data_IF_204133356807
#
_entry.id   IF_204133356807
#
_cell.length_a   1.000
_cell.length_b   1.000
_cell.length_c   1.000
_cell.angle_alpha   90.00
_cell.angle_beta   90.00
_cell.angle_gamma   90.00
#
_symmetry.space_group_name_H-M   'P 1'
#
loop_
_entity.id
_entity.type
_entity.pdbx_description
1 polymer ?
#
# COMPACT_ATOMS: atom_id res chain seq x y z
N UNK A 1 -9.44 -1.32 19.97
CA UNK A 1 -9.06 -0.48 18.87
C UNK A 1 -9.36 -0.81 17.50
N UNK A 2 -7.44 -1.47 17.50
CA UNK A 2 -8.06 -2.64 15.99
C UNK A 2 -9.17 -2.59 15.32
N UNK A 3 -10.02 -3.64 16.01
CA UNK A 3 -11.30 -4.02 15.78
C UNK A 3 -12.15 -2.50 15.09
N UNK A 4 -12.05 -1.83 15.87
CA UNK A 4 -12.80 -0.43 15.00
C UNK A 4 -12.10 -0.09 14.22
N UNK A 5 -11.02 0.40 14.18
CA UNK A 5 -10.47 0.67 12.93
C UNK A 5 -10.57 -0.15 11.18
N UNK A 6 -10.93 -1.18 11.45
CA UNK A 6 -11.20 -2.34 10.73
C UNK A 6 -12.30 -2.38 10.18
N UNK A 7 -13.15 -1.47 11.38
CA UNK A 7 -14.37 -1.81 10.62
C UNK A 7 -15.07 0.05 9.53
N UNK A 8 -14.30 1.02 9.98
CA UNK A 8 -13.69 2.21 9.26
C UNK A 8 -13.29 1.88 7.77
N UNK A 9 -12.21 0.87 7.71
CA UNK A 9 -11.87 0.64 6.42
C UNK A 9 -12.79 -0.48 5.68
N UNK A 10 -13.69 -1.53 6.24
CA UNK A 10 -14.54 -2.02 5.66
C UNK A 10 -15.70 -1.42 5.20
N UNK A 11 -15.73 -0.27 6.30
CA UNK A 11 -16.90 0.95 5.34
C UNK A 11 -16.37 1.61 4.23
N UNK A 12 -15.57 2.13 4.03
CA UNK A 12 -14.74 2.80 3.51
C UNK A 12 -14.77 2.07 2.01
N UNK A 13 -14.35 0.77 2.36
CA UNK A 13 -14.24 0.09 0.73
C UNK A 13 -15.98 -0.33 0.36
N UNK A 14 -16.46 -0.15 1.26
CA UNK A 14 -18.25 0.22 0.90
C UNK A 14 -19.24 0.99 -0.05
N UNK A 15 -18.09 2.41 0.90
CA UNK A 15 -18.41 3.09 -0.09
C UNK A 15 -17.79 3.67 -1.39
N UNK A 16 -16.74 3.05 -1.47
CA UNK A 16 -16.06 3.44 -3.08
C UNK A 16 -16.44 1.59 -3.47
N UNK A 17 -17.72 1.47 -3.44
CA UNK A 17 -18.37 0.15 -4.09
C UNK A 17 -16.92 -0.63 -4.75
N UNK A 18 -16.25 -1.33 -3.83
CA UNK A 18 -14.90 -2.04 -3.86
C UNK A 18 -15.61 -3.84 -4.22
N UNK A 19 -15.68 -4.35 -5.38
CA UNK A 19 -16.39 -5.58 -5.65
C UNK A 19 -15.22 -6.50 -4.82
N UNK A 20 -13.85 -6.39 -5.06
CA UNK A 20 -13.29 -7.52 -4.58
C UNK A 20 -12.49 -6.95 -3.12
N UNK A 21 -13.26 -7.17 -2.48
CA UNK A 21 -12.69 -6.07 -0.52
C UNK A 21 -11.35 -7.06 -0.41
N UNK A 22 -11.70 -8.69 -0.17
CA UNK A 22 -11.00 -9.83 -0.06
C UNK A 22 -9.17 -9.26 0.03
N UNK A 23 -9.14 -8.91 -1.45
CA UNK A 23 -7.35 -7.96 -1.60
C UNK A 23 -7.15 -6.61 -0.51
N UNK A 24 -8.28 -6.31 -0.74
CA UNK A 24 -7.91 -5.09 0.64
C UNK A 24 -7.69 -5.38 1.97
N UNK A 25 -8.26 -6.39 2.09
CA UNK A 25 -8.49 -6.53 3.55
C UNK A 25 -7.02 -7.53 4.30
N UNK A 26 -6.97 -8.18 3.01
CA UNK A 26 -5.36 -9.11 2.89
C UNK A 26 -4.23 -8.13 3.28
N UNK A 27 -4.05 -6.77 2.87
CA UNK A 27 -3.59 -5.94 2.54
C UNK A 27 -3.67 -4.98 4.03
N UNK A 28 -4.81 -4.95 4.50
CA UNK A 28 -4.79 -3.84 5.75
C UNK A 28 -4.26 -4.80 6.83
N UNK A 29 -4.31 -6.08 6.50
CA UNK A 29 -3.93 -7.07 7.45
C UNK A 29 -2.26 -7.16 7.58
N UNK A 30 -1.45 -7.18 6.66
CA UNK A 30 -0.29 -7.17 6.66
C UNK A 30 0.26 -5.49 7.34
N UNK A 31 -0.49 -4.58 6.96
CA UNK A 31 -0.35 -2.96 7.48
C UNK A 31 -0.43 -2.96 8.94
N UNK A 32 -1.05 -4.26 9.74
CA UNK A 32 -1.70 -4.12 11.04
C UNK A 32 -0.75 -4.82 11.71
N UNK A 33 0.20 -5.97 11.02
CA UNK A 33 1.31 -7.04 11.37
C UNK A 33 2.69 -6.29 11.27
N UNK A 34 2.59 -5.40 10.27
CA UNK A 34 3.95 -4.28 10.83
C UNK A 34 4.25 -3.64 12.05
N UNK A 35 5.73 -4.06 11.70
CA UNK A 35 6.39 -3.20 13.04
C UNK A 35 5.38 -1.34 12.97
N UNK A 36 5.54 -1.01 14.06
CA UNK A 36 4.66 -0.01 14.53
C UNK A 36 6.01 1.12 13.71
N UNK A 37 7.22 1.27 14.18
CA UNK A 37 7.91 2.00 13.43
C UNK A 37 8.66 2.10 12.21
N UNK A 38 7.71 0.90 11.45
CA UNK A 38 7.82 0.68 9.86
C UNK A 38 7.31 1.60 9.07
N UNK A 39 8.65 2.12 8.28
CA UNK A 39 7.63 3.55 7.39
C UNK A 39 7.50 2.11 6.11
N UNK A 40 6.21 2.85 5.40
CA UNK A 40 6.05 1.62 4.30
C UNK A 40 5.87 2.23 3.43
N UNK A 41 6.09 2.01 2.36
CA UNK A 41 6.00 2.62 0.64
C UNK A 41 5.07 1.94 0.34
N UNK A 42 3.79 2.46 -0.09
CA UNK A 42 3.12 2.07 -1.00
C UNK A 42 3.03 2.43 -2.34
N UNK A 43 3.59 1.56 -3.94
CA UNK A 43 3.52 1.90 -5.11
C UNK A 43 2.07 0.93 -5.60
N UNK A 44 1.27 0.99 -4.92
CA UNK A 44 -0.02 0.69 -5.47
C UNK A 44 -1.33 1.42 -6.20
N UNK A 45 -2.20 0.83 -6.81
CA UNK A 45 -2.94 1.51 -7.28
C UNK A 45 -4.13 2.39 -6.18
N UNK A 46 -4.15 1.49 -4.58
CA UNK A 46 -4.94 1.95 -3.86
C UNK A 46 -4.30 2.52 -2.86
N UNK A 47 -3.28 3.16 -3.48
CA UNK A 47 -2.18 3.95 -2.47
C UNK A 47 -2.96 4.89 -1.16
N UNK A 48 -4.17 5.56 -1.45
CA UNK A 48 -4.56 6.72 -0.46
C UNK A 48 -5.68 5.97 0.23
N UNK A 49 -6.23 4.74 -0.04
CA UNK A 49 -7.33 3.81 0.90
C UNK A 49 -6.24 3.49 1.81
N UNK A 50 -4.95 2.74 1.21
CA UNK A 50 -3.93 2.03 2.29
C UNK A 50 -3.05 2.90 3.39
N UNK A 51 -2.92 3.90 2.41
CA UNK A 51 -1.91 4.81 3.37
C UNK A 51 -2.73 5.86 4.20
N UNK A 52 -4.07 6.07 4.00
CA UNK A 52 -5.01 6.17 5.15
C UNK A 52 -5.57 5.61 5.82
N UNK A 53 -5.33 4.16 5.63
CA UNK A 53 -5.76 3.27 7.15
C UNK A 53 -4.62 3.01 7.92
N UNK A 54 -3.53 3.38 7.33
CA UNK A 54 -1.99 3.64 8.26
C UNK A 54 -2.18 4.62 8.86
N UNK A 55 -2.44 5.77 8.85
CA UNK A 55 -2.73 6.96 9.47
C UNK A 55 -3.79 6.98 10.46
N UNK A 56 -4.98 6.44 9.96
CA UNK A 56 -5.90 5.98 10.69
C UNK A 56 -5.04 4.96 12.07
N UNK A 57 -4.58 4.21 11.65
CA UNK A 57 -3.98 3.36 12.70
C UNK A 57 -3.39 3.96 13.82
N UNK A 58 -2.13 4.73 13.25
CA UNK A 58 -1.29 5.62 13.82
C UNK A 58 -1.80 6.92 14.75
N UNK A 59 -3.46 7.03 14.55
CA UNK A 59 -4.26 8.34 15.24
C UNK A 59 -3.93 9.46 14.41
N UNK A 60 -2.78 9.84 13.14
CA UNK A 60 -2.95 10.77 12.53
C UNK A 60 -3.69 11.01 11.69
N UNK A 61 -5.18 10.12 11.62
CA UNK A 61 -6.36 10.74 10.97
C UNK A 61 -7.24 10.35 11.85
N UNK A 62 -8.22 11.20 11.84
CA UNK A 62 -9.60 10.86 12.48
C UNK A 62 -10.58 10.12 11.79
N UNK A 63 -11.72 8.88 12.77
CA UNK A 63 -11.76 7.76 11.78
C UNK A 63 -13.24 8.45 10.98
N UNK A 64 -13.68 9.82 11.05
CA UNK A 64 -14.64 10.81 10.64
C UNK A 64 -13.83 11.17 9.11
N UNK A 65 -12.69 11.65 9.42
CA UNK A 65 -11.86 12.09 8.25
C UNK A 65 -11.48 10.85 7.52
N UNK A 66 -11.17 9.76 7.60
CA UNK A 66 -11.01 8.39 7.06
C UNK A 66 -11.92 8.41 5.74
N UNK A 67 -13.33 8.37 6.57
CA UNK A 67 -14.59 8.04 5.65
C UNK A 67 -14.46 8.77 4.73
N UNK A 68 -14.47 10.31 4.85
CA UNK A 68 -14.21 11.19 3.54
C UNK A 68 -13.81 11.06 2.78
N UNK A 69 -12.58 9.94 2.46
CA UNK A 69 -11.93 9.14 1.97
C UNK A 69 -12.99 8.79 0.72
N UNK A 70 -13.95 8.66 0.80
CA UNK A 70 -15.16 7.55 0.24
C UNK A 70 -15.75 8.56 -0.50
N UNK A 71 -15.89 9.42 -0.46
CA UNK A 71 -16.92 10.97 -0.90
C UNK A 71 -15.49 11.05 -2.07
N UNK A 72 -15.92 11.06 -3.34
CA UNK A 72 -15.48 10.99 -5.10
C UNK A 72 -14.88 12.67 -5.23
N UNK A 73 -15.56 13.71 -5.07
CA UNK A 73 -15.21 14.56 -4.71
C UNK A 73 -13.99 15.08 -4.35
N UNK A 74 -13.93 15.20 -3.41
CA UNK A 74 -12.87 14.73 -2.14
C UNK A 74 -11.79 14.03 -2.59
N UNK A 75 -11.68 12.83 -3.19
CA UNK A 75 -10.71 11.83 -2.91
C UNK A 75 -9.84 11.88 -4.20
N UNK A 76 -10.54 12.61 -5.78
CA UNK A 76 -9.45 12.30 -6.73
C UNK A 76 -8.14 13.20 -6.81
N UNK A 77 -7.96 14.30 -5.99
CA UNK A 77 -6.72 15.42 -5.71
C UNK A 77 -5.93 13.87 -4.91
N UNK A 78 -6.30 13.60 -3.93
CA UNK A 78 -4.98 12.27 -3.12
C UNK A 78 -5.00 11.25 -3.90
N UNK A 79 -5.99 10.97 -4.66
CA UNK A 79 -5.46 9.48 -5.92
C UNK A 79 -4.33 10.31 -6.77
N UNK A 80 -4.00 11.32 -6.81
CA UNK A 80 -2.66 12.16 -8.13
C UNK A 80 -1.93 12.16 -7.39
N UNK A 81 -1.63 12.84 -6.07
CA UNK A 81 -0.35 14.15 -5.63
C UNK A 81 0.50 12.95 -4.73
N UNK A 82 1.77 12.82 -5.44
CA UNK A 82 2.69 12.00 -4.86
C UNK A 82 2.98 10.96 -4.91
N UNK A 83 1.49 10.32 -5.93
CA UNK A 83 1.81 8.72 -6.22
C UNK A 83 2.76 8.19 -6.86
N UNK A 84 4.00 7.50 -6.26
CA UNK A 84 5.00 6.47 -6.95
C UNK A 84 4.01 5.61 -7.06
N UNK A 85 3.61 5.25 -9.02
CA UNK A 85 3.57 4.10 -9.86
C UNK A 85 4.16 2.50 -9.63
N UNK A 86 3.64 2.02 -9.43
CA UNK A 86 4.71 0.26 -9.20
C UNK A 86 5.19 0.33 -10.59
N UNK A 87 5.18 0.94 -11.50
CA UNK A 87 5.96 1.07 -12.89
C UNK A 87 7.24 1.20 -12.82
N UNK A 88 7.44 2.76 -11.93
CA UNK A 88 8.05 3.89 -11.51
C UNK A 88 9.26 3.13 -10.48
N UNK A 89 8.69 2.43 -9.41
CA UNK A 89 9.40 2.04 -8.20
C UNK A 89 10.10 0.41 -9.08
N UNK A 90 9.31 -0.18 -9.74
CA UNK A 90 9.66 -1.24 -10.23
C UNK A 90 11.23 -0.94 -11.21
N UNK A 91 11.23 0.30 -12.20
CA UNK A 91 12.43 0.60 -12.46
C UNK A 91 13.16 1.18 -12.04
N UNK A 92 13.42 2.15 -10.78
CA UNK A 92 13.77 2.30 -9.76
C UNK A 92 14.74 1.41 -9.37
N UNK A 93 13.52 0.01 -8.87
CA UNK A 93 14.73 -1.20 -8.41
C UNK A 93 15.77 -1.81 -9.04
N UNK A 94 15.47 -1.50 -10.53
CA UNK A 94 15.80 -2.45 -11.42
C UNK A 94 17.47 -1.23 -11.65
N UNK A 95 17.30 -0.16 -11.53
CA UNK A 95 18.56 0.89 -11.34
C UNK A 95 19.07 0.90 -10.28
N UNK A 96 18.87 -0.12 -9.18
CA UNK A 96 19.56 -0.54 -8.33
C UNK A 96 19.35 0.50 -6.57
N UNK A 97 18.25 1.27 -6.57
CA UNK A 97 17.99 2.60 -5.86
C UNK A 97 16.94 1.75 -4.98
N UNK A 98 17.36 1.44 -3.73
CA UNK A 98 16.67 0.56 -2.69
C UNK A 98 15.94 1.42 -1.66
N UNK A 99 14.12 1.54 -1.73
CA UNK A 99 14.17 2.37 -0.64
C UNK A 99 14.00 2.55 0.37
N UNK A 100 14.18 3.73 0.97
CA UNK A 100 14.06 4.01 2.91
C UNK A 100 13.72 3.47 3.42
N UNK A 101 11.94 2.68 2.66
CA UNK A 101 10.99 2.66 3.42
C UNK A 101 11.71 1.06 4.13
N UNK A 102 10.85 0.49 4.86
CA UNK A 102 11.03 -0.82 5.42
C UNK A 102 10.35 -1.97 4.72
N UNK A 103 8.61 -1.97 4.31
CA UNK A 103 7.86 -2.29 3.97
C UNK A 103 7.94 -1.42 3.00
N UNK A 104 7.57 -2.46 1.51
CA UNK A 104 7.67 -1.85 0.38
C UNK A 104 5.85 -2.77 -0.39
N UNK A 105 4.89 -2.17 -0.45
CA UNK A 105 3.50 -2.60 -0.67
C UNK A 105 3.47 -2.57 -2.74
N UNK A 106 3.35 -3.15 -3.31
CA UNK A 106 3.62 -2.86 -4.59
C UNK A 106 2.24 -3.94 -5.59
N UNK A 107 1.80 -3.46 -6.53
CA UNK A 107 0.71 -3.79 -7.27
C UNK A 107 1.28 -5.34 -7.96
N UNK A 108 1.06 -6.43 -7.69
CA UNK A 108 1.31 -8.00 -7.86
C UNK A 108 1.17 -8.18 -9.44
N UNK A 109 0.38 -7.60 -10.33
CA UNK A 109 0.10 -7.36 -12.05
C UNK A 109 1.52 -6.56 -11.84
N UNK A 110 1.96 -5.54 -11.53
CA UNK A 110 3.14 -4.88 -12.78
C UNK A 110 4.36 -5.56 -11.82
N UNK A 111 4.45 -6.17 -10.95
CA UNK A 111 5.42 -7.15 -10.64
C UNK A 111 6.01 -8.59 -11.59
N UNK A 112 4.08 -8.60 -11.96
CA UNK A 112 4.30 -9.78 -12.71
C UNK A 112 4.45 -9.91 -14.00
N UNK A 113 4.33 -8.53 -14.98
CA UNK A 113 3.85 -8.29 -15.92
C UNK A 113 5.81 -7.73 -16.27
N UNK A 114 5.91 -6.90 -15.60
CA UNK A 114 7.15 -6.20 -16.11
C UNK A 114 8.56 -6.74 -15.42
N UNK A 115 8.46 -8.22 -14.87
CA UNK A 115 9.70 -8.15 -14.76
C UNK A 115 9.73 -10.04 -14.81
N UNK A 116 10.55 -10.35 -15.37
CA UNK A 116 11.13 -12.23 -15.85
C UNK A 116 11.32 -12.71 -14.46
N UNK A 117 11.24 -14.17 -14.70
CA UNK A 117 11.18 -15.20 -13.68
C UNK A 117 12.63 -14.24 -12.65
N UNK A 118 13.93 -14.27 -13.39
CA UNK A 118 15.22 -14.14 -12.84
C UNK A 118 15.38 -12.43 -12.23
N UNK A 119 14.71 -11.87 -12.93
CA UNK A 119 14.70 -10.55 -12.40
C UNK A 119 13.85 -10.29 -11.16
N UNK A 120 12.66 -11.13 -10.86
CA UNK A 120 11.72 -11.11 -9.98
C UNK A 120 12.94 -11.61 -8.88
N UNK A 121 13.51 -12.90 -9.22
CA UNK A 121 14.26 -13.35 -7.69
C UNK A 121 15.47 -12.74 -7.67
N UNK A 122 16.16 -11.86 -8.21
CA UNK A 122 17.11 -10.89 -8.21
C UNK A 122 16.69 -9.83 -7.37
N UNK A 123 15.82 -9.25 -7.84
CA UNK A 123 15.29 -8.23 -6.68
C UNK A 123 14.37 -8.55 -5.34
N UNK A 124 13.73 -9.73 -5.13
CA UNK A 124 13.36 -10.15 -4.04
C UNK A 124 14.46 -10.78 -3.00
N UNK A 125 15.83 -11.13 -3.76
CA UNK A 125 16.88 -11.51 -2.95
C UNK A 125 17.80 -10.36 -2.54
N UNK A 126 17.99 -9.01 -3.28
CA UNK A 126 18.56 -7.79 -2.80
C UNK A 126 17.82 -6.70 -1.93
N UNK A 127 16.11 -7.08 -2.00
CA UNK A 127 15.07 -6.36 -0.98
C UNK A 127 15.52 -6.95 0.20
N UNK A 128 15.15 -8.60 0.45
CA UNK A 128 15.61 -9.05 1.45
C UNK A 128 17.23 -9.09 2.52
N UNK A 129 18.02 -9.00 1.94
CA UNK A 129 19.42 -8.76 1.50
C UNK A 129 19.64 -7.16 2.80
N UNK A 130 18.86 -6.08 1.91
CA UNK A 130 18.78 -5.10 2.78
C UNK A 130 17.79 -4.69 4.17
N UNK A 131 17.28 -5.93 4.37
CA UNK A 131 16.01 -5.37 5.37
C UNK A 131 14.87 -5.15 5.22
N UNK A 132 14.22 -5.19 3.98
CA UNK A 132 13.02 -4.61 3.37
C UNK A 132 12.39 -6.29 2.92
N UNK A 133 10.76 -6.15 3.27
CA UNK A 133 10.34 -6.51 2.86
C UNK A 133 9.35 -6.19 1.86
N UNK A 134 9.22 -7.04 0.94
CA UNK A 134 8.39 -6.96 -0.11
C UNK A 134 6.70 -7.90 -0.16
N UNK A 135 5.92 -6.99 -0.79
CA UNK A 135 4.25 -7.13 -0.25
C UNK A 135 3.92 -6.88 -1.62
N UNK A 136 3.13 -8.08 -2.46
CA UNK A 136 2.42 -7.99 -3.24
C UNK A 136 0.78 -7.98 -3.28
N UNK A 137 0.59 -7.14 -3.53
CA UNK A 137 -0.59 -6.42 -3.40
C UNK A 137 -1.59 -6.57 -4.66
#
# INVERSE_FOLDING_TARGET
MLNIMRKYFDLLLDLLEIEDKASYEKLAQQIEDAPAEAKILFAHRARFILSGYLDLLKGELAPEEFVLLGDVESSIPLWQEGQLSSEKLVQSLLNGEIPVEDIIILDQITWQVMLGQEQRDQLHNKLQESGKTLILG
#
